data_IF_994190924756
#
_entry.id   IF_994190924756
#
_cell.length_a   1.000
_cell.length_b   1.000
_cell.length_c   1.000
_cell.angle_alpha   90.00
_cell.angle_beta   90.00
_cell.angle_gamma   90.00
#
_symmetry.space_group_name_H-M   'P 1'
#
loop_
_entity.id
_entity.type
_entity.pdbx_description
1 polymer ?
#
# COMPACT_ATOMS: atom_id res chain seq x y z
N UNK A 1 -2.02 25.71 -6.83
CA UNK A 1 -0.93 24.63 -6.85
C UNK A 1 -2.13 23.60 -6.95
N UNK A 2 -1.81 22.20 -8.01
CA UNK A 2 -3.07 20.82 -8.40
C UNK A 2 -1.93 20.19 -7.27
N UNK A 3 -3.06 19.49 -6.77
CA UNK A 3 -2.56 18.59 -5.91
C UNK A 3 -2.50 16.92 -6.80
N UNK A 4 -2.39 16.12 -6.58
CA UNK A 4 -2.03 14.46 -7.27
C UNK A 4 -2.20 13.99 -6.26
N UNK A 5 -3.58 13.12 -6.51
CA UNK A 5 -3.83 11.76 -5.49
C UNK A 5 -3.81 10.93 -6.00
N UNK A 6 -3.24 9.72 -5.71
CA UNK A 6 -3.25 8.33 -6.11
C UNK A 6 -3.87 7.06 -5.61
N UNK A 7 -4.47 6.67 -5.54
CA UNK A 7 -4.85 5.32 -4.73
C UNK A 7 -4.46 3.92 -5.33
N UNK A 8 -4.30 3.07 -4.27
CA UNK A 8 -4.14 1.84 -4.18
C UNK A 8 -5.43 1.31 -3.52
N UNK A 9 -6.23 -0.29 -3.84
CA UNK A 9 -6.50 -1.03 -3.02
C UNK A 9 -6.23 -2.04 -3.66
N UNK A 10 -6.10 -2.72 -2.52
CA UNK A 10 -5.53 -4.33 -2.48
C UNK A 10 -6.63 -5.26 -1.70
N UNK A 11 -7.02 -6.19 -2.24
CA UNK A 11 -8.07 -6.83 -1.68
C UNK A 11 -7.83 -8.12 -1.49
N UNK A 12 -7.53 -9.46 -0.48
CA UNK A 12 -7.13 -10.74 -0.25
C UNK A 12 -7.67 -11.28 1.37
N UNK A 13 -7.01 -11.81 1.46
CA UNK A 13 -7.03 -12.25 3.28
C UNK A 13 -6.58 -11.27 3.89
N UNK A 14 -7.38 -11.73 5.33
CA UNK A 14 -6.73 -10.67 6.61
C UNK A 14 -4.89 -10.95 6.97
N UNK A 15 -4.52 -12.04 6.96
CA UNK A 15 -3.17 -12.29 7.33
C UNK A 15 -2.25 -11.79 6.58
N UNK A 16 -2.80 -11.81 5.16
CA UNK A 16 -2.03 -10.96 3.79
C UNK A 16 -1.82 -9.99 4.03
N UNK A 17 -3.11 -9.31 4.21
CA UNK A 17 -3.37 -7.47 4.64
C UNK A 17 -2.09 -7.42 5.11
N UNK A 18 -2.42 -7.76 6.52
CA UNK A 18 -1.60 -7.59 7.74
C UNK A 18 -0.27 -7.24 7.62
N UNK A 19 0.19 -8.24 6.99
CA UNK A 19 1.69 -8.69 6.37
C UNK A 19 2.30 -7.56 5.42
N UNK A 20 1.29 -7.18 4.74
CA UNK A 20 1.86 -6.17 3.53
C UNK A 20 1.40 -5.09 4.02
N UNK A 21 0.48 -4.24 5.16
CA UNK A 21 0.33 -2.89 5.67
C UNK A 21 1.82 -2.82 6.99
N UNK A 22 2.20 -3.69 7.72
CA UNK A 22 3.74 -4.17 8.14
C UNK A 22 4.78 -3.72 7.40
N UNK A 23 4.37 -4.22 5.98
CA UNK A 23 5.72 -4.25 5.08
C UNK A 23 6.02 -2.13 4.73
N UNK A 24 4.77 -2.04 4.22
CA UNK A 24 5.06 -0.83 4.13
C UNK A 24 4.97 0.50 5.52
N UNK A 25 4.52 -0.03 6.54
CA UNK A 25 4.59 1.05 7.74
C UNK A 25 5.55 1.57 8.01
N UNK A 26 7.00 1.26 8.26
CA UNK A 26 8.15 1.64 8.36
C UNK A 26 8.32 3.20 7.18
N UNK A 27 7.70 2.99 6.40
CA UNK A 27 7.92 3.68 5.26
C UNK A 27 7.30 5.15 5.20
N UNK A 28 8.22 6.50 5.24
CA UNK A 28 7.34 8.41 6.08
C UNK A 28 6.08 8.16 5.79
N UNK A 29 5.49 7.95 7.13
CA UNK A 29 4.02 8.53 6.80
C UNK A 29 3.63 9.58 6.66
N UNK A 30 4.21 10.80 6.18
CA UNK A 30 4.36 11.88 5.43
C UNK A 30 3.67 12.30 4.31
N UNK A 31 3.88 11.07 3.72
CA UNK A 31 3.61 11.26 2.19
C UNK A 31 2.38 10.39 2.07
N UNK A 32 1.86 9.38 2.34
CA UNK A 32 1.26 8.61 2.39
C UNK A 32 0.07 8.13 3.88
N UNK A 33 -1.16 7.83 3.41
CA UNK A 33 -2.00 7.45 4.08
C UNK A 33 -2.36 5.71 3.99
N UNK A 34 -2.21 5.00 4.75
CA UNK A 34 -2.58 3.65 4.77
C UNK A 34 -3.28 3.14 5.65
N UNK A 35 -4.95 2.27 5.31
CA UNK A 35 -5.84 1.88 5.94
C UNK A 35 -6.25 0.34 5.92
N UNK A 36 -6.32 -0.65 6.57
CA UNK A 36 -6.51 -2.42 6.37
C UNK A 36 -8.15 -2.40 7.20
N UNK A 37 -8.82 -2.38 6.47
CA UNK A 37 -10.29 -2.59 6.80
C UNK A 37 -10.75 -4.10 6.87
N UNK A 38 -11.52 -4.87 7.27
CA UNK A 38 -12.54 -5.85 7.00
C UNK A 38 -13.76 -6.17 6.61
N UNK A 39 -13.74 -6.37 5.05
CA UNK A 39 -15.27 -6.12 5.10
C UNK A 39 -15.83 -7.61 4.66
N UNK A 40 -16.69 -8.30 5.44
CA UNK A 40 -16.82 -9.54 5.28
C UNK A 40 -15.97 -10.49 5.31
N UNK A 41 -15.29 -11.73 4.47
CA UNK A 41 -14.22 -12.60 4.88
C UNK A 41 -13.05 -12.03 3.78
N UNK A 42 -13.08 -11.04 3.17
CA UNK A 42 -12.20 -10.18 2.64
C UNK A 42 -11.27 -8.74 3.44
N UNK A 43 -10.13 -8.51 3.27
CA UNK A 43 -9.39 -7.59 3.96
C UNK A 43 -9.20 -6.96 2.55
N UNK A 44 -9.25 -5.42 3.15
CA UNK A 44 -9.03 -4.65 2.14
C UNK A 44 -7.95 -3.60 2.18
N UNK A 45 -6.81 -3.50 2.00
CA UNK A 45 -5.97 -2.51 2.31
C UNK A 45 -5.59 -1.66 1.54
N UNK A 46 -6.39 -0.12 1.69
CA UNK A 46 -6.67 0.91 0.75
C UNK A 46 -4.90 1.95 1.22
N UNK A 47 -4.46 2.50 0.27
CA UNK A 47 -3.26 3.64 0.00
C UNK A 47 -3.53 4.33 -0.84
N UNK A 48 -3.54 5.93 -0.04
CA UNK A 48 -4.00 7.28 -0.46
C UNK A 48 -2.51 7.87 -0.28
N UNK A 49 -1.76 8.08 -1.75
CA UNK A 49 -0.78 8.81 -1.58
C UNK A 49 -0.89 10.46 -2.06
N UNK A 50 -0.45 11.15 -1.75
CA UNK A 50 -0.95 13.13 -1.83
C UNK A 50 0.56 13.26 -2.14
N UNK A 51 0.47 14.48 -3.56
CA UNK A 51 2.11 14.34 -3.66
C UNK A 51 2.07 15.86 -4.51
N UNK A 52 2.95 17.25 -4.25
CA UNK A 52 2.95 17.71 -5.35
C UNK A 52 3.34 17.47 -6.67
N UNK A 53 2.98 17.15 -7.49
CA UNK A 53 3.72 16.69 -9.23
C UNK A 53 3.57 15.26 -9.32
N UNK A 54 3.28 15.35 -10.70
CA UNK A 54 2.73 13.77 -11.60
C UNK A 54 4.20 13.19 -10.93
N UNK A 55 5.16 13.61 -10.98
CA UNK A 55 6.77 12.74 -10.83
C UNK A 55 6.85 12.52 -9.46
N UNK A 56 6.57 13.44 -8.64
CA UNK A 56 6.73 12.64 -7.12
C UNK A 56 5.70 11.71 -7.12
N UNK A 57 4.10 12.02 -7.59
CA UNK A 57 3.28 10.81 -7.38
C UNK A 57 3.75 9.31 -7.39
N UNK A 58 4.44 9.04 -8.79
CA UNK A 58 4.78 8.07 -9.89
C UNK A 58 5.69 7.45 -8.61
N UNK A 59 6.89 8.09 -8.18
CA UNK A 59 7.88 7.65 -7.85
C UNK A 59 7.55 7.14 -6.75
N UNK A 60 6.66 8.13 -5.58
CA UNK A 60 6.11 7.36 -4.32
C UNK A 60 5.28 6.18 -4.67
N UNK A 61 4.41 6.01 -5.24
CA UNK A 61 3.69 4.63 -5.53
C UNK A 61 4.38 3.65 -6.27
N UNK A 62 5.39 4.13 -7.22
CA UNK A 62 6.33 2.50 -7.36
C UNK A 62 7.03 2.04 -6.39
N UNK A 63 7.58 2.54 -5.42
CA UNK A 63 8.31 2.80 -4.18
C UNK A 63 7.55 1.58 -3.38
N UNK A 64 5.99 2.23 -2.85
CA UNK A 64 5.47 1.70 -2.22
C UNK A 64 4.74 -0.18 -3.34
N UNK A 65 4.54 -0.36 -4.34
CA UNK A 65 4.35 -1.04 -4.98
C UNK A 65 5.70 -2.16 -5.38
N UNK A 66 6.75 -1.62 -4.64
CA UNK A 66 7.77 -2.89 -4.96
C UNK A 66 8.20 -3.40 -3.69
N UNK A 67 7.93 -2.60 -2.36
CA UNK A 67 7.79 -3.08 -1.33
C UNK A 67 6.38 -4.44 -1.17
N UNK A 68 5.82 -3.77 -1.40
CA UNK A 68 4.28 -4.15 -1.54
C UNK A 68 4.48 -6.20 -1.96
N UNK A 69 5.03 -5.96 -3.86
CA UNK A 69 5.45 -6.61 -4.17
C UNK A 69 6.24 -8.29 -3.29
N UNK A 70 7.41 -7.24 -2.81
CA UNK A 70 8.65 -8.58 -2.15
C UNK A 70 8.03 -8.71 -1.10
N UNK A 71 7.32 -8.27 -0.39
CA UNK A 71 6.09 -9.08 0.96
C UNK A 71 5.51 -9.94 0.35
N UNK A 72 4.55 -10.18 -0.85
CA UNK A 72 3.76 -10.87 -1.43
C UNK A 72 4.26 -12.20 -1.60
N UNK A 73 5.73 -11.82 -2.63
CA UNK A 73 6.33 -13.33 -2.71
C UNK A 73 6.60 -13.44 -2.00
N UNK A 74 7.48 -12.57 -0.97
CA UNK A 74 7.71 -13.79 0.69
C UNK A 74 6.82 -14.63 1.25
N UNK A 75 5.16 -13.94 1.00
CA UNK A 75 4.35 -14.62 1.76
C UNK A 75 3.96 -16.00 1.10
N UNK A 76 4.07 -15.95 -0.45
CA UNK A 76 3.59 -16.88 -1.74
C UNK A 76 5.00 -18.00 -1.37
N UNK A 77 6.12 -17.58 -0.80
CA UNK A 77 7.29 -18.77 -0.60
C UNK A 77 6.73 -19.48 0.53
N UNK A 78 6.10 -18.88 1.71
CA UNK A 78 5.97 -20.13 2.94
C UNK A 78 4.76 -20.63 3.05
N UNK A 79 4.00 -20.83 1.38
CA UNK A 79 2.66 -21.44 1.38
C UNK A 79 2.49 -22.70 0.83
#
# INVERSE_FOLDING_TARGET
MAGIEASIVWKGELDRGEALLAAISPDDPEDFSVELSKEGDQAHLTIVVSSEGLGRSRASVDDILACLAAAESGLDSLG
#
